data_IF_443304893721
#
_entry.id   IF_443304893721
#
_cell.length_a   1.000
_cell.length_b   1.000
_cell.length_c   1.000
_cell.angle_alpha   90.00
_cell.angle_beta   90.00
_cell.angle_gamma   90.00
#
_symmetry.space_group_name_H-M   'P 1'
#
loop_
_entity.id
_entity.type
_entity.pdbx_description
1 polymer ?
#
# COMPACT_ATOMS: atom_id res chain seq x y z
N UNK A 1 1.81 49.66 20.11
CA UNK A 1 2.63 48.58 20.27
C UNK A 1 1.68 47.25 20.67
N UNK A 2 0.75 47.36 21.79
CA UNK A 2 0.12 46.09 22.08
C UNK A 2 -0.96 45.56 21.13
N UNK A 3 -1.64 45.78 19.82
CA UNK A 3 -2.46 45.62 18.66
C UNK A 3 -1.19 44.84 17.47
N UNK A 4 -0.09 45.40 17.58
CA UNK A 4 0.67 45.06 16.38
C UNK A 4 1.07 43.51 16.85
N UNK A 5 1.41 43.47 17.85
CA UNK A 5 1.88 41.83 18.22
C UNK A 5 0.95 40.96 18.37
N UNK A 6 -0.19 41.37 18.66
CA UNK A 6 -1.36 40.43 18.56
C UNK A 6 -2.15 40.36 17.19
N UNK A 7 -1.70 41.28 15.97
CA UNK A 7 -2.30 41.00 15.01
C UNK A 7 -0.76 40.37 13.82
N UNK A 8 0.25 40.43 14.64
CA UNK A 8 1.20 39.36 13.89
C UNK A 8 1.46 38.12 14.39
N UNK A 9 0.69 37.57 15.84
CA UNK A 9 0.46 36.61 16.29
C UNK A 9 -0.77 35.62 15.49
N UNK A 10 -1.78 36.70 15.31
CA UNK A 10 -3.06 35.87 14.51
C UNK A 10 -2.82 35.78 13.48
N UNK A 11 -2.08 36.66 12.72
CA UNK A 11 -1.99 36.32 11.18
C UNK A 11 -1.08 35.23 10.86
N UNK A 12 0.34 34.85 11.56
CA UNK A 12 0.66 33.47 11.64
C UNK A 12 -0.12 32.31 11.90
N UNK A 13 -1.17 32.65 12.77
CA UNK A 13 -2.09 31.25 13.51
C UNK A 13 -3.13 31.40 12.01
N UNK A 14 -3.28 32.11 11.33
CA UNK A 14 -4.43 31.61 10.47
C UNK A 14 -3.31 31.54 9.22
N UNK A 15 -1.88 31.95 8.91
CA UNK A 15 -1.39 31.52 7.99
C UNK A 15 -0.72 30.00 8.29
N UNK A 16 -0.67 29.40 9.63
CA UNK A 16 -0.35 28.07 9.43
C UNK A 16 -2.06 27.26 9.35
N UNK A 17 -3.11 27.49 10.26
CA UNK A 17 -4.36 27.58 9.88
C UNK A 17 -4.32 27.38 8.37
N UNK A 18 -4.36 28.15 7.54
CA UNK A 18 -4.51 28.03 6.40
C UNK A 18 -3.58 26.73 5.43
N UNK A 19 -2.15 26.37 5.91
CA UNK A 19 -1.62 25.70 5.07
C UNK A 19 -1.80 23.93 5.76
N UNK A 20 -2.01 23.98 7.03
CA UNK A 20 -2.68 22.63 7.59
C UNK A 20 -4.16 22.36 6.82
N UNK A 21 -5.01 23.26 6.42
CA UNK A 21 -5.82 23.12 5.85
C UNK A 21 -5.71 22.70 4.07
N UNK A 22 -4.92 23.14 3.39
CA UNK A 22 -4.30 23.31 2.23
C UNK A 22 -3.59 22.07 2.35
N UNK A 23 -2.65 21.19 2.97
CA UNK A 23 -2.33 19.81 3.22
C UNK A 23 -3.40 18.84 3.64
N UNK A 24 -4.23 18.86 4.34
CA UNK A 24 -5.62 18.27 4.56
C UNK A 24 -6.42 18.18 3.66
N UNK A 25 -6.54 19.03 2.94
CA UNK A 25 -7.42 19.25 1.71
C UNK A 25 -6.54 18.59 0.38
N UNK A 26 -5.04 18.54 0.31
CA UNK A 26 -4.21 17.56 -0.15
C UNK A 26 -4.43 15.98 0.06
N UNK A 27 -4.05 15.65 1.30
CA UNK A 27 -3.96 14.45 1.77
C UNK A 27 -5.21 13.55 1.92
N UNK A 28 -6.15 14.03 2.55
CA UNK A 28 -7.51 13.46 2.51
C UNK A 28 -8.21 12.98 1.28
N UNK A 29 -7.96 12.92 0.49
CA UNK A 29 -8.67 12.30 -0.92
C UNK A 29 -7.55 11.10 -1.16
N UNK A 30 -5.92 10.91 -0.98
CA UNK A 30 -5.14 9.90 -0.92
C UNK A 30 -5.76 8.75 -0.21
N UNK A 31 -5.58 9.69 1.13
CA UNK A 31 -5.92 8.72 2.31
C UNK A 31 -7.43 8.17 2.26
N UNK A 32 -8.13 8.55 1.77
CA UNK A 32 -9.39 7.44 1.23
C UNK A 32 -9.58 6.72 -0.11
N UNK A 33 -8.51 7.54 -1.04
CA UNK A 33 -7.90 6.27 -1.80
C UNK A 33 -7.25 4.99 -1.34
N UNK A 34 -7.10 5.12 -0.44
CA UNK A 34 -6.12 3.93 0.17
C UNK A 34 -6.89 3.51 0.97
N UNK A 35 -7.73 4.05 1.76
CA UNK A 35 -8.69 2.99 2.72
C UNK A 35 -9.70 2.22 2.08
N UNK A 36 -10.07 2.84 0.70
CA UNK A 36 -10.92 1.94 0.10
C UNK A 36 -10.06 0.88 -0.48
N UNK A 37 -8.98 0.89 -0.77
CA UNK A 37 -8.36 -0.53 -0.78
C UNK A 37 -9.05 -1.48 0.06
N UNK A 38 -8.71 -2.67 -0.87
CA UNK A 38 -9.28 -3.80 0.24
C UNK A 38 -7.83 -4.28 0.97
N UNK A 39 -8.19 -4.85 2.23
CA UNK A 39 -7.06 -5.41 2.97
C UNK A 39 -6.50 -6.25 1.76
N UNK A 40 -5.00 -5.54 2.19
CA UNK A 40 -3.92 -6.83 1.83
C UNK A 40 -3.90 -8.57 2.74
N UNK A 41 -4.34 -9.44 2.15
CA UNK A 41 -3.96 -10.48 2.79
C UNK A 41 -3.11 -11.36 1.58
N UNK A 42 -1.98 -11.83 2.28
CA UNK A 42 -0.48 -11.95 2.08
C UNK A 42 -0.77 -13.87 1.56
N UNK A 43 -1.56 -14.53 2.88
CA UNK A 43 -1.75 -15.50 2.80
C UNK A 43 -2.75 -16.22 1.47
N UNK A 44 -3.68 -15.58 0.93
CA UNK A 44 -4.78 -15.36 0.32
C UNK A 44 -4.44 -15.35 -1.23
N UNK A 45 -2.93 -14.14 -1.51
CA UNK A 45 -2.07 -14.28 -2.41
C UNK A 45 -1.14 -14.99 -2.69
N UNK A 46 -0.87 -15.98 -1.80
CA UNK A 46 0.12 -17.41 -1.41
C UNK A 46 -0.51 -18.01 -1.99
N UNK A 47 -1.52 -18.39 -1.53
CA UNK A 47 -2.49 -19.58 -2.42
C UNK A 47 -3.03 -19.83 -3.65
N UNK A 48 -3.40 -18.26 -4.11
CA UNK A 48 -3.52 -17.99 -5.07
C UNK A 48 -1.81 -18.49 -6.14
N UNK A 49 -1.17 -17.88 -5.66
CA UNK A 49 0.11 -18.24 -6.39
C UNK A 49 0.19 -19.74 -6.59
N UNK A 50 0.00 -20.41 -5.40
CA UNK A 50 0.14 -21.88 -5.47
C UNK A 50 -0.80 -22.62 -6.43
N UNK A 51 -2.17 -22.47 -6.21
CA UNK A 51 -3.07 -22.40 -7.22
C UNK A 51 -2.43 -22.42 -8.57
N UNK A 52 -2.18 -20.96 -9.16
CA UNK A 52 -1.42 -20.85 -10.00
C UNK A 52 -0.48 -21.81 -10.83
N UNK A 53 0.12 -22.13 -10.24
CA UNK A 53 1.19 -23.19 -10.22
C UNK A 53 0.76 -24.32 -10.40
N UNK A 54 -0.50 -25.10 -10.15
CA UNK A 54 -0.89 -26.20 -10.17
C UNK A 54 -0.68 -27.21 -9.61
N UNK A 55 0.67 -28.22 -10.29
CA UNK A 55 0.78 -29.42 -9.68
C UNK A 55 1.92 -29.29 -9.28
N UNK A 56 2.78 -30.04 -8.07
CA UNK A 56 3.60 -30.73 -7.78
C UNK A 56 4.72 -30.73 -8.72
N UNK A 57 6.07 -30.40 -9.32
CA UNK A 57 6.76 -30.64 -9.70
C UNK A 57 6.82 -29.75 -11.89
N UNK A 58 5.81 -29.59 -11.56
CA UNK A 58 5.58 -28.21 -12.82
C UNK A 58 6.75 -26.75 -12.98
N UNK A 59 7.03 -26.09 -13.82
CA UNK A 59 7.40 -24.93 -13.52
C UNK A 59 6.91 -24.25 -14.65
N UNK A 60 6.46 -22.72 -13.92
CA UNK A 60 5.75 -21.74 -14.59
C UNK A 60 6.21 -20.64 -14.48
N UNK A 61 6.45 -19.72 -15.71
CA UNK A 61 7.24 -18.52 -15.72
C UNK A 61 5.97 -17.84 -14.64
N UNK A 62 6.45 -16.92 -13.84
CA UNK A 62 5.80 -15.66 -13.70
C UNK A 62 4.88 -14.82 -13.77
N UNK A 63 6.18 -14.26 -15.25
CA UNK A 63 5.12 -13.83 -16.34
C UNK A 63 4.02 -14.40 -17.30
N UNK A 64 3.65 -15.82 -16.95
CA UNK A 64 2.22 -16.46 -17.29
C UNK A 64 1.53 -16.50 -16.72
N UNK A 65 1.81 -16.01 -14.92
CA UNK A 65 0.81 -16.09 -13.42
C UNK A 65 -0.12 -14.81 -14.15
N UNK A 66 0.82 -13.89 -14.27
CA UNK A 66 0.76 -12.81 -13.54
C UNK A 66 0.38 -11.51 -15.28
N UNK A 67 0.22 -12.31 -16.11
CA UNK A 67 -0.37 -11.61 -17.35
C UNK A 67 -1.82 -10.89 -17.27
N UNK A 68 -1.74 -9.52 -17.59
CA UNK A 68 -2.95 -8.93 -17.77
C UNK A 68 -3.53 -8.88 -16.37
N UNK A 69 -2.61 -8.38 -15.23
CA UNK A 69 -2.73 -8.05 -13.81
C UNK A 69 -2.27 -6.55 -13.86
N UNK A 70 -2.78 -5.48 -13.39
CA UNK A 70 -1.74 -4.10 -13.15
C UNK A 70 -0.51 -4.29 -12.44
N UNK A 71 0.02 -3.28 -12.66
CA UNK A 71 0.84 -3.05 -11.53
C UNK A 71 0.92 -3.59 -10.14
N UNK A 72 0.24 -2.59 -9.31
CA UNK A 72 -0.04 -2.98 -7.91
C UNK A 72 -0.72 -4.10 -7.73
N UNK A 73 -1.40 -5.09 -8.43
CA UNK A 73 -1.63 -6.95 -8.87
C UNK A 73 -0.47 -7.71 -9.03
N UNK A 74 0.37 -7.01 -10.05
CA UNK A 74 1.57 -7.97 -10.13
C UNK A 74 2.72 -7.85 -8.68
N UNK A 75 2.68 -6.75 -8.41
CA UNK A 75 3.84 -6.39 -6.78
C UNK A 75 2.97 -7.22 -5.84
N UNK A 76 2.13 -6.71 -5.44
CA UNK A 76 1.35 -8.34 -4.54
C UNK A 76 1.95 -9.97 -4.83
N UNK A 77 1.43 -10.39 -5.80
CA UNK A 77 1.71 -11.65 -6.42
C UNK A 77 3.43 -11.89 -6.50
N UNK A 78 4.53 -10.63 -6.40
CA UNK A 78 5.58 -11.25 -6.54
C UNK A 78 5.59 -11.30 -4.73
N UNK A 79 5.41 -10.19 -3.86
CA UNK A 79 5.40 -10.45 -2.77
C UNK A 79 4.63 -11.61 -1.78
N UNK A 80 4.02 -11.58 -2.41
CA UNK A 80 3.26 -13.21 -1.87
C UNK A 80 4.51 -14.18 -2.34
N UNK A 81 4.96 -14.26 -3.68
CA UNK A 81 5.98 -15.17 -4.11
C UNK A 81 7.43 -15.49 -3.17
N UNK A 82 7.44 -14.47 -2.88
CA UNK A 82 8.63 -13.90 -1.87
C UNK A 82 8.47 -14.66 -0.85
N UNK A 83 7.27 -14.33 0.29
CA UNK A 83 7.05 -14.96 1.43
C UNK A 83 6.43 -16.63 1.59
N UNK A 84 6.47 -17.07 0.59
CA UNK A 84 6.67 -19.00 0.46
C UNK A 84 7.67 -19.09 0.56
N UNK A 85 8.65 -18.29 0.65
CA UNK A 85 10.18 -18.90 1.10
C UNK A 85 10.49 -19.14 2.44
N UNK A 86 10.00 -18.12 3.20
CA UNK A 86 9.99 -18.61 4.96
C UNK A 86 8.77 -19.51 4.92
N UNK A 87 7.52 -19.71 4.62
CA UNK A 87 6.71 -20.60 5.10
C UNK A 87 7.42 -21.99 4.62
N UNK A 88 7.78 -22.32 3.40
CA UNK A 88 8.25 -23.42 3.11
C UNK A 88 9.76 -23.65 4.40
N UNK A 89 10.31 -22.74 4.60
CA UNK A 89 11.56 -23.21 5.62
C UNK A 89 11.17 -23.54 6.83
N UNK A 90 10.13 -23.24 7.58
CA UNK A 90 9.37 -23.47 8.94
C UNK A 90 8.82 -24.96 8.67
N UNK A 91 8.58 -25.76 7.53
CA UNK A 91 8.01 -27.05 7.64
C UNK A 91 8.64 -27.96 7.22
N UNK A 92 10.16 -28.13 7.17
CA UNK A 92 10.63 -28.74 7.03
C UNK A 92 11.69 -28.79 8.35
N UNK A 93 11.76 -28.74 9.60
CA UNK A 93 12.05 -29.17 10.41
C UNK A 93 11.66 -30.35 11.87
#
# INVERSE_FOLDING_TARGET
>A
EQLLVSSRGFTQETALSQRVRDWEDAIQPELLRLEARPAFDIHDYSDRVVAALGSVARRRSFASIVAGLDNVEVCKYLLASLQLVPECIMVRE
#
